data_IF_667165585272
#
_entry.id   IF_667165585272
#
_cell.length_a   1.000
_cell.length_b   1.000
_cell.length_c   1.000
_cell.angle_alpha   90.00
_cell.angle_beta   90.00
_cell.angle_gamma   90.00
#
_symmetry.space_group_name_H-M   'P 1'
#
loop_
_entity.id
_entity.type
_entity.pdbx_description
1 polymer ?
#
# COMPACT_ATOMS: atom_id res chain seq x y z
N UNK A 1 31.72 -45.57 35.16
CA UNK A 1 30.46 -44.70 33.70
C UNK A 1 30.65 -43.12 34.22
N UNK A 2 31.86 -42.65 33.25
CA UNK A 2 32.19 -41.33 33.49
C UNK A 2 31.16 -40.29 33.30
N UNK A 3 30.99 -39.07 34.57
CA UNK A 3 30.32 -38.40 34.53
C UNK A 3 31.10 -37.24 33.57
N UNK A 4 29.65 -36.79 32.90
CA UNK A 4 29.97 -35.19 31.44
C UNK A 4 30.85 -34.58 32.53
N UNK A 5 32.21 -34.30 32.40
CA UNK A 5 32.62 -32.83 32.59
C UNK A 5 32.52 -32.38 31.63
N UNK A 6 30.84 -31.22 31.58
CA UNK A 6 30.94 -30.47 30.66
C UNK A 6 31.08 -28.85 31.15
N UNK A 7 32.11 -28.32 32.26
CA UNK A 7 32.71 -27.59 32.01
C UNK A 7 33.22 -27.12 31.20
N UNK A 8 33.43 -26.79 30.31
CA UNK A 8 33.99 -26.00 29.05
C UNK A 8 33.43 -24.63 29.00
N UNK A 9 34.34 -23.84 29.66
CA UNK A 9 34.59 -22.24 30.28
C UNK A 9 34.24 -22.15 28.22
N UNK A 10 33.48 -20.71 28.22
CA UNK A 10 32.78 -21.04 27.11
C UNK A 10 34.49 -19.91 26.68
N UNK A 11 34.63 -20.33 25.27
CA UNK A 11 36.58 -19.91 24.96
C UNK A 11 36.20 -18.59 24.25
N UNK A 12 37.22 -17.40 24.74
CA UNK A 12 36.73 -16.10 24.03
C UNK A 12 36.65 -15.67 22.83
N UNK A 13 36.89 -17.12 22.07
CA UNK A 13 36.61 -16.64 20.31
C UNK A 13 34.91 -17.27 20.25
N UNK A 14 33.90 -18.58 20.76
CA UNK A 14 32.47 -18.88 21.45
C UNK A 14 31.76 -17.78 21.59
N UNK A 15 32.28 -16.78 22.32
CA UNK A 15 31.85 -15.66 22.80
C UNK A 15 31.74 -14.56 21.75
N UNK A 16 32.77 -14.37 20.94
CA UNK A 16 32.93 -13.60 19.72
C UNK A 16 31.90 -13.74 18.96
N UNK A 17 31.80 -15.27 18.60
CA UNK A 17 31.09 -15.55 17.02
C UNK A 17 29.43 -15.40 17.73
N UNK A 18 29.25 -15.50 19.17
CA UNK A 18 27.82 -15.80 19.27
C UNK A 18 27.38 -14.40 19.23
N UNK A 19 28.24 -13.36 20.60
CA UNK A 19 27.83 -11.55 19.92
C UNK A 19 27.78 -11.47 18.20
N UNK A 20 28.50 -11.58 17.67
CA UNK A 20 28.60 -11.47 16.54
C UNK A 20 27.05 -11.84 15.74
N UNK A 21 26.77 -13.05 16.19
CA UNK A 21 25.57 -13.76 15.40
C UNK A 21 24.60 -13.00 15.88
N UNK A 22 24.57 -12.66 17.37
CA UNK A 22 23.27 -11.92 18.13
C UNK A 22 23.37 -10.52 17.65
N UNK A 23 24.43 -9.73 16.82
CA UNK A 23 24.29 -8.45 16.57
C UNK A 23 23.48 -8.40 14.73
N UNK A 24 24.34 -9.27 14.02
CA UNK A 24 23.63 -9.79 12.76
C UNK A 24 21.85 -9.88 12.74
N UNK A 25 21.51 -10.91 13.86
CA UNK A 25 19.94 -10.97 14.06
C UNK A 25 19.30 -9.85 14.75
N UNK A 26 19.65 -8.84 15.41
CA UNK A 26 19.24 -7.96 15.99
C UNK A 26 19.28 -6.48 14.96
N UNK A 27 20.46 -6.33 13.83
CA UNK A 27 20.49 -5.72 13.05
C UNK A 27 19.17 -5.83 11.67
N UNK A 28 18.95 -7.76 11.36
CA UNK A 28 17.79 -8.01 10.45
C UNK A 28 16.64 -7.66 11.40
N UNK A 29 16.21 -7.61 12.76
CA UNK A 29 15.21 -7.51 13.16
C UNK A 29 14.67 -5.87 13.55
N UNK A 30 15.62 -5.15 13.60
CA UNK A 30 15.54 -3.37 13.08
C UNK A 30 15.20 -3.11 11.86
N UNK A 31 15.62 -3.89 10.50
CA UNK A 31 15.44 -3.55 9.57
C UNK A 31 14.01 -3.62 9.57
N UNK A 32 13.08 -5.38 9.89
CA UNK A 32 11.90 -5.74 9.42
C UNK A 32 11.33 -4.44 10.38
N UNK A 33 11.39 -3.94 11.41
CA UNK A 33 10.74 -3.04 12.56
C UNK A 33 10.65 -1.58 11.84
N UNK A 34 11.43 -1.17 10.74
CA UNK A 34 11.54 -0.26 10.26
C UNK A 34 11.09 -0.41 9.00
N UNK A 35 10.61 -1.22 8.32
CA UNK A 35 9.81 -1.21 7.14
C UNK A 35 8.28 -0.73 7.28
N UNK A 36 7.77 0.25 6.42
CA UNK A 36 6.26 0.22 6.73
C UNK A 36 5.66 -0.32 6.46
N UNK A 37 4.25 -0.16 7.32
CA UNK A 37 3.21 -1.19 7.40
C UNK A 37 2.88 -1.88 5.94
N UNK A 38 2.24 -2.90 5.58
CA UNK A 38 1.64 -3.42 4.12
C UNK A 38 0.73 -2.30 4.17
N UNK A 39 0.52 -1.15 3.12
CA UNK A 39 -0.88 -0.95 2.52
C UNK A 39 -1.72 -1.34 2.91
N UNK A 40 -3.00 -0.71 3.47
CA UNK A 40 -4.24 -1.74 4.00
C UNK A 40 -4.34 -2.16 1.97
N UNK A 41 -5.63 -3.38 2.18
CA UNK A 41 -5.91 -3.68 1.18
C UNK A 41 -6.53 -2.71 0.27
N UNK A 42 -6.50 -2.54 -0.89
CA UNK A 42 -7.59 -1.37 -2.13
C UNK A 42 -8.58 -2.24 -2.30
N UNK A 43 -9.58 -1.82 -2.29
CA UNK A 43 -11.30 -2.07 -2.66
C UNK A 43 -10.94 -1.35 -3.93
N UNK A 44 -11.48 -1.74 -5.02
CA UNK A 44 -11.77 -0.99 -6.38
C UNK A 44 -13.51 -0.65 -6.12
N UNK A 45 -14.13 0.48 -6.33
CA UNK A 45 -15.20 0.36 -6.19
C UNK A 45 -15.80 1.30 -7.68
N UNK A 46 -16.74 0.89 -8.61
CA UNK A 46 -16.99 1.61 -9.74
C UNK A 46 -18.08 2.64 -8.79
N UNK A 47 -17.78 4.18 -9.75
CA UNK A 47 -18.75 4.84 -9.28
C UNK A 47 -19.67 5.18 -10.32
N UNK A 48 -19.59 4.92 -11.77
CA UNK A 48 -20.33 5.36 -12.62
C UNK A 48 -19.65 3.92 -14.30
N UNK A 49 -20.85 3.79 -14.15
CA UNK A 49 -20.34 2.92 -15.54
C UNK A 49 -20.18 3.56 -17.01
N UNK A 50 -20.25 5.00 -16.78
CA UNK A 50 -20.44 5.88 -18.12
C UNK A 50 -21.89 5.22 -19.15
N UNK A 51 -22.67 4.76 -18.83
CA UNK A 51 -24.00 4.60 -19.40
C UNK A 51 -25.14 5.01 -18.93
N UNK A 52 -25.11 4.91 -17.47
CA UNK A 52 -26.01 5.73 -16.59
C UNK A 52 -25.94 6.04 -15.64
N UNK A 53 -27.12 7.04 -15.20
CA UNK A 53 -26.89 7.56 -13.36
C UNK A 53 -27.45 6.61 -12.60
N UNK A 54 -26.98 5.53 -12.86
CA UNK A 54 -27.99 4.62 -11.44
C UNK A 54 -26.93 4.66 -10.61
N UNK A 55 -27.46 4.89 -9.15
CA UNK A 55 -26.84 4.59 -7.96
C UNK A 55 -26.04 6.19 -7.41
N UNK A 56 -26.62 7.07 -8.57
CA UNK A 56 -26.74 8.70 -8.13
C UNK A 56 -27.45 8.92 -7.70
N UNK A 57 -27.68 10.05 -6.99
CA UNK A 57 -28.88 10.77 -6.07
C UNK A 57 -29.96 11.14 -7.14
N UNK A 58 -31.24 11.14 -7.01
CA UNK A 58 -31.99 12.32 -8.02
C UNK A 58 -31.66 13.66 -8.15
N UNK A 59 -30.98 14.25 -9.77
CA UNK A 59 -30.64 15.57 -9.89
C UNK A 59 -31.83 16.28 -9.73
N UNK A 60 -31.14 17.69 -9.18
CA UNK A 60 -31.76 18.61 -8.87
C UNK A 60 -32.10 20.05 -10.03
N UNK A 61 -32.19 18.90 -11.30
CA UNK A 61 -32.27 19.49 -12.12
C UNK A 61 -31.92 18.24 -13.93
N UNK A 62 -32.66 18.94 -14.83
CA UNK A 62 -31.96 18.39 -16.54
C UNK A 62 -30.39 17.48 -16.11
N UNK A 63 -30.28 16.46 -15.64
CA UNK A 63 -28.82 15.65 -16.01
C UNK A 63 -29.15 14.79 -16.93
N UNK A 64 -27.96 14.75 -17.69
CA UNK A 64 -28.20 13.80 -18.80
C UNK A 64 -26.85 13.46 -19.16
N UNK A 65 -26.42 12.48 -19.41
CA UNK A 65 -25.27 11.24 -19.84
C UNK A 65 -24.43 12.37 -20.67
N UNK A 66 -23.04 12.71 -20.26
CA UNK A 66 -22.42 13.32 -21.73
C UNK A 66 -21.72 12.38 -22.15
N UNK A 67 -21.79 11.96 -23.65
CA UNK A 67 -20.88 11.02 -24.45
C UNK A 67 -19.70 11.60 -24.84
N UNK A 68 -19.50 12.76 -25.14
CA UNK A 68 -17.88 13.33 -25.17
C UNK A 68 -18.06 14.95 -24.47
N UNK A 69 -16.51 15.62 -23.75
CA UNK A 69 -16.58 16.58 -23.37
C UNK A 69 -15.48 17.63 -24.22
N UNK A 70 -15.40 18.29 -24.85
CA UNK A 70 -14.61 19.34 -25.68
C UNK A 70 -14.91 20.88 -24.77
N UNK A 71 -13.18 21.66 -24.63
CA UNK A 71 -13.03 22.89 -24.41
C UNK A 71 -13.91 23.28 -25.63
N UNK A 72 -14.77 24.95 -25.43
CA UNK A 72 -15.70 25.19 -25.91
C UNK A 72 -14.80 26.23 -26.19
N UNK A 73 -15.13 26.47 -28.07
CA UNK A 73 -13.65 26.94 -28.72
C UNK A 73 -14.18 28.81 -28.54
N UNK A 74 -15.26 29.30 -27.74
CA UNK A 74 -15.86 30.80 -27.54
C UNK A 74 -15.60 31.00 -26.32
N UNK A 75 -15.38 30.01 -25.48
CA UNK A 75 -15.07 29.79 -24.00
C UNK A 75 -14.34 29.37 -23.63
N UNK A 76 -12.78 29.37 -23.14
CA UNK A 76 -11.87 28.09 -22.82
C UNK A 76 -11.70 27.63 -21.55
N UNK A 77 -13.24 28.28 -20.60
CA UNK A 77 -13.17 27.92 -18.85
C UNK A 77 -14.66 27.25 -19.23
N UNK A 78 -15.40 26.85 -19.94
CA UNK A 78 -16.62 26.44 -20.51
C UNK A 78 -16.24 24.67 -21.53
N UNK A 79 -16.65 23.88 -21.42
CA UNK A 79 -17.02 22.79 -22.04
C UNK A 79 -18.42 22.76 -22.45
N UNK A 80 -17.86 22.33 -24.08
CA UNK A 80 -19.25 21.89 -24.87
C UNK A 80 -19.51 20.12 -24.87
N UNK A 81 -20.39 19.98 -24.05
CA UNK A 81 -21.12 18.53 -23.61
C UNK A 81 -21.70 18.17 -25.43
N UNK A 82 -21.34 17.05 -25.42
CA UNK A 82 -22.18 16.44 -26.83
C UNK A 82 -23.00 15.48 -25.93
N UNK A 83 -24.28 15.39 -26.12
CA UNK A 83 -24.98 14.18 -25.29
C UNK A 83 -25.16 12.72 -26.44
N UNK A 84 -25.50 11.45 -25.36
CA UNK A 84 -25.44 10.82 -26.01
C UNK A 84 -25.09 9.77 -24.89
#
# INVERSE_FOLDING_TARGET
>A
MSFFDITSEPSRPANRSLLLLAGVLALGQARAQLAPPPPPARTSITVSNGQSLDGWRAPLGDWKLAKAAALSPDNPKAFALAEG
#
